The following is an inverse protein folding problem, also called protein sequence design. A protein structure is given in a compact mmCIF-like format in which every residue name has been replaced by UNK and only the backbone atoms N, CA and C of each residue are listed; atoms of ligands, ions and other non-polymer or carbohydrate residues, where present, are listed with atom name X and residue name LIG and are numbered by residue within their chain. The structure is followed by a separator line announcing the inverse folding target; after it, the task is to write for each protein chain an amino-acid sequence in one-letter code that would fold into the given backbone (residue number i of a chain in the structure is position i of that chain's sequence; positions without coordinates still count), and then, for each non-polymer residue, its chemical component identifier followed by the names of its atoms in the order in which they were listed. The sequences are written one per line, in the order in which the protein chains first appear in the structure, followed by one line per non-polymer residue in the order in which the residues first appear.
data_IF_731869209847
#
_entry.id   IF_731869209847
#
_cell.length_a   1.000
_cell.length_b   1.000
_cell.length_c   1.000
_cell.angle_alpha   90.00
_cell.angle_beta   90.00
_cell.angle_gamma   90.00
#
_symmetry.space_group_name_H-M   'P 1'
#
loop_
_entity.id
_entity.type
_entity.pdbx_description
1 polymer ?
#
# COMPACT_ATOMS: atom_id res chain seq x y z
N UNK A 1 -21.40 -65.80 44.41
CA UNK A 1 -21.37 -65.37 45.67
C UNK A 1 -21.09 -64.18 45.83
N UNK A 2 -21.46 -62.97 46.87
CA UNK A 2 -21.69 -62.31 47.67
C UNK A 2 -20.46 -62.38 49.07
N UNK A 3 -20.17 -61.23 49.80
CA UNK A 3 -20.29 -59.76 49.84
C UNK A 3 -19.45 -59.02 49.08
N UNK A 4 -20.03 -57.83 49.25
CA UNK A 4 -19.95 -56.39 50.64
C UNK A 4 -18.60 -56.69 51.56
N UNK A 5 -18.37 -55.17 51.20
CA UNK A 5 -18.93 -53.62 51.63
C UNK A 5 -17.21 -52.61 51.49
N UNK A 6 -17.25 -51.16 51.68
CA UNK A 6 -18.35 -50.85 52.14
C UNK A 6 -17.77 -49.50 51.39
N UNK A 7 -18.07 -47.99 51.78
CA UNK A 7 -18.43 -46.92 51.55
C UNK A 7 -17.59 -45.77 52.27
N UNK A 8 -16.37 -44.99 51.94
CA UNK A 8 -16.13 -43.30 52.73
C UNK A 8 -15.41 -42.73 51.86
N UNK A 9 -16.07 -41.62 51.18
CA UNK A 9 -16.71 -40.87 52.11
C UNK A 9 -15.40 -39.41 52.31
N UNK A 10 -15.55 -38.04 51.21
CA UNK A 10 -15.05 -36.84 51.05
C UNK A 10 -15.01 -35.86 52.75
N UNK A 11 -13.86 -34.80 53.22
CA UNK A 11 -14.15 -34.10 54.18
C UNK A 11 -14.41 -32.78 53.56
N UNK A 12 -14.57 -32.09 53.42
CA UNK A 12 -15.16 -30.22 53.17
C UNK A 12 -14.88 -30.01 54.67
N UNK A 13 -14.04 -28.28 55.15
CA UNK A 13 -13.73 -27.48 56.34
C UNK A 13 -14.67 -26.35 56.14
N UNK A 14 -16.08 -26.35 56.57
CA UNK A 14 -16.58 -25.25 56.85
C UNK A 14 -15.83 -24.57 58.11
N UNK A 15 -15.79 -23.05 58.01
CA UNK A 15 -14.90 -22.21 59.19
C UNK A 15 -16.43 -20.78 58.93
N UNK A 16 -16.60 -20.68 60.03
CA UNK A 16 -17.24 -19.46 60.49
C UNK A 16 -17.33 -18.32 60.07
N UNK A 17 -17.70 -17.13 59.65
CA UNK A 17 -17.53 -15.83 59.70
C UNK A 17 -18.30 -14.78 60.50
N UNK A 18 -18.00 -14.37 61.43
CA UNK A 18 -18.33 -13.81 62.50
C UNK A 18 -17.80 -12.23 62.54
N UNK A 19 -17.89 -11.07 63.46
CA UNK A 19 -17.63 -9.46 63.20
C UNK A 19 -17.66 -9.03 64.57
N UNK A 20 -16.43 -8.68 65.04
CA UNK A 20 -16.46 -7.55 65.83
C UNK A 20 -14.72 -7.30 65.77
N UNK A 21 -14.47 -6.07 65.52
CA UNK A 21 -14.35 -4.86 66.52
C UNK A 21 -13.53 -3.70 66.40
N UNK A 22 -12.47 -3.55 65.57
CA UNK A 22 -12.29 -2.02 65.37
C UNK A 22 -10.82 -2.05 66.24
N UNK A 23 -10.13 -0.73 66.35
CA UNK A 23 -8.74 -0.60 67.22
C UNK A 23 -7.10 -1.35 66.69
N UNK A 24 -7.14 -0.97 65.56
CA UNK A 24 -5.89 -1.11 64.88
C UNK A 24 -5.64 -0.01 64.56
N UNK A 25 -4.78 1.40 65.49
CA UNK A 25 -4.33 2.70 64.90
C UNK A 25 -3.60 2.35 63.73
N UNK A 26 -3.78 2.36 62.33
CA UNK A 26 -2.81 2.58 61.58
C UNK A 26 -2.22 3.47 61.34
N UNK A 27 -0.88 3.44 61.80
CA UNK A 27 0.25 4.55 61.83
C UNK A 27 0.66 4.23 60.22
N UNK A 28 -0.12 4.99 59.41
CA UNK A 28 0.00 5.20 58.12
C UNK A 28 1.29 5.76 57.75
N UNK A 29 2.55 5.79 57.45
CA UNK A 29 3.24 6.64 57.46
C UNK A 29 3.81 7.42 56.45
N UNK A 30 3.57 8.70 56.79
CA UNK A 30 3.31 9.91 56.08
C UNK A 30 4.81 9.83 55.36
N UNK A 31 4.59 9.05 54.04
CA UNK A 31 5.72 9.76 53.03
C UNK A 31 4.64 11.22 52.77
N UNK A 32 6.01 11.73 53.38
CA UNK A 32 5.60 13.44 52.82
C UNK A 32 5.43 13.93 51.71
N UNK A 33 4.20 14.13 51.02
CA UNK A 33 4.01 13.93 49.76
C UNK A 33 4.42 16.08 49.83
N UNK A 34 5.40 15.97 49.12
CA UNK A 34 6.21 16.94 48.70
C UNK A 34 5.33 17.90 48.71
N UNK A 35 5.28 19.11 48.75
CA UNK A 35 4.59 20.19 48.39
C UNK A 35 4.83 20.57 46.81
N UNK A 36 3.66 20.88 46.09
CA UNK A 36 3.66 21.31 44.46
C UNK A 36 4.86 22.26 43.98
N UNK A 37 6.01 21.74 43.45
CA UNK A 37 7.21 22.25 43.14
C UNK A 37 6.82 23.66 42.07
N UNK A 38 5.74 23.83 41.61
CA UNK A 38 5.29 24.41 40.96
C UNK A 38 4.65 26.10 41.55
N UNK A 39 3.74 25.63 42.79
CA UNK A 39 2.76 26.73 43.30
C UNK A 39 3.49 27.13 44.78
N UNK A 40 4.20 26.12 45.67
CA UNK A 40 4.48 25.14 46.79
C UNK A 40 3.58 25.30 47.87
N UNK A 41 2.04 26.62 47.85
CA UNK A 41 0.87 26.59 48.63
C UNK A 41 -0.48 24.75 48.70
N UNK A 42 0.37 24.04 47.98
CA UNK A 42 -0.81 22.99 48.29
C UNK A 42 0.46 21.74 48.67
N UNK A 43 0.26 20.63 48.87
CA UNK A 43 0.70 19.58 48.97
C UNK A 43 0.46 18.76 47.24
N UNK A 44 1.29 17.82 47.09
CA UNK A 44 1.30 17.08 45.82
C UNK A 44 0.27 16.12 45.40
N UNK A 45 -0.73 16.45 44.33
CA UNK A 45 -1.61 14.63 43.98
C UNK A 45 -1.04 14.20 42.97
N UNK A 46 -0.24 14.72 42.49
CA UNK A 46 0.23 14.17 41.45
C UNK A 46 1.98 13.90 40.96
N UNK A 47 2.78 13.51 39.81
CA UNK A 47 4.13 13.07 39.41
C UNK A 47 3.89 13.15 38.12
N UNK A 48 4.79 14.32 37.72
CA UNK A 48 5.30 14.09 36.07
C UNK A 48 6.02 12.83 35.77
N UNK A 49 5.78 12.15 34.86
CA UNK A 49 6.24 10.53 34.59
C UNK A 49 7.83 11.10 33.90
N UNK A 50 7.80 12.04 33.05
CA UNK A 50 9.29 12.71 32.11
C UNK A 50 10.21 13.25 33.49
N UNK A 51 9.84 14.01 33.93
CA UNK A 51 10.62 14.80 34.86
C UNK A 51 10.65 14.58 36.34
N UNK A 52 10.11 13.66 36.70
CA UNK A 52 9.85 13.43 38.09
C UNK A 52 9.22 14.65 38.90
N UNK A 53 8.84 15.65 38.85
CA UNK A 53 8.48 16.78 39.18
C UNK A 53 7.15 16.44 39.73
N UNK A 54 6.76 17.38 41.06
CA UNK A 54 5.59 17.18 41.78
C UNK A 54 4.63 18.41 41.55
N UNK A 55 3.51 17.95 41.38
CA UNK A 55 2.25 19.14 41.31
C UNK A 55 0.90 18.81 41.99
N UNK A 56 0.25 19.79 42.53
CA UNK A 56 -0.84 19.97 43.03
C UNK A 56 -2.56 19.86 42.12
N UNK A 57 -2.07 20.42 41.15
CA UNK A 57 -3.44 20.51 40.23
C UNK A 57 -2.46 20.43 38.84
N UNK A 58 -3.91 20.32 37.88
CA UNK A 58 -3.29 20.21 36.33
C UNK A 58 -2.99 21.92 35.72
N UNK A 59 -3.44 23.21 36.76
CA UNK A 59 -2.85 24.23 35.96
C UNK A 59 -1.42 23.69 35.93
N UNK A 60 -0.61 23.58 37.58
CA UNK A 60 0.65 23.14 37.63
C UNK A 60 1.22 22.22 36.88
N UNK A 61 0.29 20.85 36.54
CA UNK A 61 0.93 20.09 35.82
C UNK A 61 1.10 20.82 34.68
N UNK A 62 0.39 22.01 33.42
CA UNK A 62 0.62 22.59 32.43
C UNK A 62 1.82 23.83 32.70
N UNK A 63 1.30 24.63 33.44
CA UNK A 63 2.85 25.61 33.84
C UNK A 63 4.06 24.91 33.62
N UNK A 64 4.06 23.70 34.29
CA UNK A 64 5.50 23.18 34.50
C UNK A 64 6.14 22.51 33.17
N UNK A 65 5.49 22.07 32.68
CA UNK A 65 5.95 22.14 31.20
C UNK A 65 6.00 22.71 30.04
N UNK A 66 5.41 24.08 30.48
CA UNK A 66 5.73 24.69 29.63
C UNK A 66 6.71 25.58 29.96
N UNK A 67 7.11 25.79 31.14
CA UNK A 67 8.58 26.64 31.81
C UNK A 67 10.06 25.86 31.73
N UNK A 68 9.48 24.65 31.72
CA UNK A 68 10.49 23.02 31.85
C UNK A 68 10.68 22.51 30.16
N UNK A 69 10.12 23.03 29.15
CA UNK A 69 10.26 22.44 27.72
C UNK A 69 9.53 21.02 28.18
N UNK A 70 8.82 20.56 29.16
CA UNK A 70 9.21 19.21 29.49
C UNK A 70 7.92 18.26 28.40
N UNK A 71 7.96 17.11 27.86
CA UNK A 71 7.13 16.47 27.21
C UNK A 71 5.92 16.07 28.32
N UNK A 72 6.37 15.71 29.21
CA UNK A 72 5.92 14.53 30.28
C UNK A 72 5.67 13.20 29.80
N UNK A 73 6.23 12.63 28.80
CA UNK A 73 6.52 11.58 28.43
C UNK A 73 7.57 10.91 29.43
N UNK A 74 7.45 9.82 29.51
CA UNK A 74 8.40 8.90 30.39
C UNK A 74 9.74 8.75 28.91
N UNK A 75 11.19 8.95 29.32
CA UNK A 75 12.26 8.13 28.57
C UNK A 75 12.26 6.75 28.92
N UNK A 76 11.53 5.77 27.53
CA UNK A 76 11.71 4.67 27.69
C UNK A 76 13.04 4.21 27.63
N UNK A 77 14.17 4.73 26.77
CA UNK A 77 15.29 4.28 26.23
C UNK A 77 16.55 5.18 27.03
N UNK A 78 16.16 5.65 27.85
CA UNK A 78 17.34 6.20 28.72
C UNK A 78 17.98 5.44 29.68
N UNK A 79 19.63 5.45 29.44
CA UNK A 79 20.58 4.10 29.72
C UNK A 79 20.50 4.33 31.07
N UNK A 80 20.65 3.12 31.44
CA UNK A 80 20.73 2.87 33.40
C UNK A 80 21.89 1.56 32.90
N UNK A 81 22.94 1.95 33.89
CA UNK A 81 24.36 1.26 33.98
C UNK A 81 24.30 -0.07 34.81
N UNK A 82 24.29 -0.95 34.16
CA UNK A 82 24.13 -2.73 34.87
C UNK A 82 24.69 -2.68 36.51
N UNK A 83 25.53 -2.18 37.12
CA UNK A 83 25.63 -1.70 38.64
C UNK A 83 24.23 -0.85 38.98
N UNK A 84 23.33 -0.65 38.27
CA UNK A 84 21.85 0.04 38.30
C UNK A 84 20.85 -0.31 38.28
N UNK A 85 21.42 -1.63 37.61
CA UNK A 85 19.73 -2.00 36.75
C UNK A 85 18.91 -3.33 37.91
N UNK A 86 17.62 -2.77 37.97
CA UNK A 86 17.26 -3.38 38.94
C UNK A 86 15.74 -4.21 37.96
N UNK A 87 14.88 -5.06 39.25
CA UNK A 87 14.19 -5.70 38.33
C UNK A 87 12.97 -4.95 38.01
N UNK A 88 12.54 -3.38 38.05
CA UNK A 88 11.64 -2.36 37.87
C UNK A 88 12.39 -2.06 36.28
N UNK A 89 13.39 -1.74 35.88
CA UNK A 89 14.24 -1.71 34.71
C UNK A 89 13.88 -2.39 33.85
N UNK A 90 14.06 -4.12 33.91
CA UNK A 90 14.20 -5.23 33.90
C UNK A 90 12.34 -5.58 32.99
N UNK A 91 11.27 -4.61 33.76
CA UNK A 91 10.17 -4.90 33.42
C UNK A 91 9.53 -3.54 32.85
N UNK A 92 10.41 -2.88 33.00
CA UNK A 92 10.13 -1.80 31.41
C UNK A 92 10.82 -1.64 30.51
N UNK A 93 12.18 -2.74 30.06
CA UNK A 93 12.61 -3.08 28.96
C UNK A 93 11.45 -4.50 28.11
N UNK A 94 10.86 -5.05 28.97
CA UNK A 94 10.11 -6.25 28.69
C UNK A 94 9.34 -5.70 28.05
N UNK A 95 8.55 -4.51 28.46
CA UNK A 95 7.04 -3.67 28.03
C UNK A 95 7.23 -2.94 26.72
N UNK A 96 8.80 -2.66 26.85
CA UNK A 96 9.12 -1.90 25.85
C UNK A 96 8.97 -2.61 24.40
N UNK A 97 9.81 -3.70 24.65
CA UNK A 97 9.92 -4.49 23.47
C UNK A 97 8.46 -5.41 23.31
N UNK A 98 7.60 -5.21 24.08
CA UNK A 98 6.42 -5.95 23.89
C UNK A 98 5.40 -4.98 23.02
N UNK A 99 5.30 -4.09 23.73
CA UNK A 99 4.94 -1.99 22.49
C UNK A 99 5.66 -2.31 21.45
N UNK A 100 6.83 -2.63 21.58
CA UNK A 100 7.29 -2.29 20.08
C UNK A 100 7.06 -3.57 19.14
N UNK A 101 7.06 -4.61 19.39
CA UNK A 101 6.67 -5.76 18.65
C UNK A 101 4.79 -5.56 18.33
N UNK A 102 3.91 -5.25 19.56
CA UNK A 102 2.76 -4.58 19.12
C UNK A 102 3.06 -3.79 18.29
N UNK A 103 3.60 -2.75 18.08
CA UNK A 103 3.87 -1.93 16.81
C UNK A 103 3.65 -2.08 15.64
N UNK A 104 4.96 -3.08 15.45
CA UNK A 104 5.22 -3.77 14.38
C UNK A 104 4.56 -4.67 13.43
N UNK A 105 3.79 -5.41 14.12
CA UNK A 105 2.58 -6.37 13.81
C UNK A 105 1.29 -5.83 13.58
N UNK A 106 0.59 -4.90 14.51
CA UNK A 106 -0.23 -3.61 13.72
C UNK A 106 0.46 -3.40 12.73
N UNK A 107 1.49 -2.50 12.32
CA UNK A 107 2.09 -2.24 11.11
C UNK A 107 2.18 -3.22 10.09
N UNK A 108 2.46 -4.52 10.37
CA UNK A 108 2.43 -5.47 9.29
C UNK A 108 0.84 -6.13 9.00
N UNK A 109 -0.13 -5.63 9.87
CA UNK A 109 -1.11 -6.04 9.72
C UNK A 109 -2.04 -5.22 8.97
N UNK A 110 -1.67 -3.54 8.86
CA UNK A 110 -2.18 -2.45 8.37
C UNK A 110 -2.43 -2.64 6.61
N UNK A 111 -3.54 -3.20 6.25
CA UNK A 111 -3.85 -2.91 4.85
C UNK A 111 -3.05 -2.08 4.13
N UNK A 112 -2.67 -0.82 4.66
CA UNK A 112 -1.49 0.41 3.45
C UNK A 112 -0.38 0.30 3.54
N UNK A 113 -0.15 -0.71 4.60
CA UNK A 113 1.27 -0.70 4.42
C UNK A 113 1.66 -2.29 3.88
N UNK A 114 0.76 -3.26 3.90
CA UNK A 114 0.97 -4.18 3.31
C UNK A 114 0.52 -4.37 2.07
N UNK A 115 0.51 -3.79 1.45
CA UNK A 115 0.57 -3.32 -0.11
C UNK A 115 -0.34 -4.53 -0.61
N UNK A 116 -2.15 -4.10 -1.44
CA UNK A 116 -3.06 -4.45 -1.61
C UNK A 116 -3.30 -6.04 -1.38
N UNK A 117 -4.43 -6.77 -0.90
CA UNK A 117 -3.74 -8.40 -0.85
C UNK A 117 -4.00 -8.97 -2.40
N UNK A 118 -3.33 -10.17 -2.78
CA UNK A 118 -2.98 -10.30 -4.43
C UNK A 118 -4.27 -10.65 -5.03
N UNK A 119 -4.40 -9.76 -5.91
CA UNK A 119 -6.00 -9.80 -6.38
C UNK A 119 -5.47 -11.16 -7.49
N UNK A 120 -6.29 -12.27 -7.25
CA UNK A 120 -5.68 -13.25 -8.43
C UNK A 120 -6.64 -13.22 -9.61
N UNK A 121 -7.27 -12.38 -9.50
CA UNK A 121 -8.15 -11.73 -10.76
C UNK A 121 -7.22 -11.13 -11.52
N UNK A 122 -7.08 -10.08 -10.93
CA UNK A 122 -5.90 -9.05 -11.72
C UNK A 122 -4.51 -9.64 -12.47
N UNK A 123 -4.11 -10.61 -11.56
CA UNK A 123 -2.74 -11.46 -11.87
C UNK A 123 -2.97 -12.33 -13.45
N UNK A 124 -4.28 -12.98 -13.09
CA UNK A 124 -4.88 -13.84 -14.06
C UNK A 124 -4.89 -13.48 -15.50
N UNK A 125 -5.60 -12.08 -15.64
CA UNK A 125 -5.86 -11.00 -16.22
C UNK A 125 -4.67 -10.33 -17.10
N UNK A 126 -3.11 -9.79 -16.00
CA UNK A 126 -2.12 -9.86 -16.70
C UNK A 126 -2.00 -10.59 -17.27
N UNK A 127 -1.52 -12.02 -16.48
CA UNK A 127 -0.92 -12.99 -17.47
C UNK A 127 -1.63 -13.21 -18.57
N UNK A 128 -3.13 -13.83 -19.08
CA UNK A 128 -3.68 -13.41 -20.26
C UNK A 128 -3.44 -12.34 -21.30
N UNK A 129 -3.29 -11.03 -20.70
CA UNK A 129 -2.59 -10.20 -22.03
C UNK A 129 -1.89 -9.89 -22.08
N UNK A 130 -0.33 -10.65 -21.63
CA UNK A 130 0.87 -10.88 -21.76
C UNK A 130 1.03 -11.94 -23.18
N UNK A 131 -0.09 -12.76 -23.14
CA UNK A 131 0.05 -14.27 -24.17
C UNK A 131 -0.64 -13.01 -25.38
N UNK A 132 -1.23 -12.32 -25.56
CA UNK A 132 -1.42 -10.86 -26.43
C UNK A 132 -0.38 -10.02 -26.68
N UNK A 133 0.52 -9.97 -26.56
CA UNK A 133 1.28 -8.72 -25.81
C UNK A 133 1.28 -7.53 -25.56
N UNK A 134 -0.04 -7.32 -24.26
CA UNK A 134 -0.88 -6.47 -24.35
C UNK A 134 -0.15 -6.10 -22.90
N UNK A 135 0.04 -4.99 -22.39
CA UNK A 135 0.72 -4.87 -21.09
C UNK A 135 -0.40 -3.83 -20.53
N UNK A 136 -1.35 -5.39 -19.45
CA UNK A 136 -2.40 -4.71 -18.32
C UNK A 136 -1.79 -4.80 -17.08
N UNK A 137 -1.56 -3.56 -16.30
CA UNK A 137 -1.80 -3.01 -14.97
C UNK A 137 -3.23 -3.18 -14.57
N UNK A 138 -3.25 -3.24 -12.99
CA UNK A 138 -4.40 -2.79 -12.29
C UNK A 138 -3.96 -1.89 -11.17
N UNK A 139 -4.71 -0.58 -11.09
CA UNK A 139 -4.53 0.33 -10.01
C UNK A 139 -5.23 -0.10 -8.15
N UNK A 140 -5.01 -0.08 -7.10
CA UNK A 140 -5.58 -0.02 -5.96
C UNK A 140 -7.02 0.10 -5.91
N UNK A 141 -7.99 -0.63 -5.35
CA UNK A 141 -9.67 -0.98 -5.40
C UNK A 141 -10.08 0.28 -4.81
N UNK A 142 -9.57 1.38 -3.88
CA UNK A 142 -9.54 2.23 -3.39
C UNK A 142 -10.06 3.47 -4.95
N UNK A 143 -9.23 3.07 -6.20
CA UNK A 143 -9.67 3.95 -6.79
C UNK A 143 -10.89 3.50 -7.77
N UNK A 144 -11.71 4.93 -8.13
CA UNK A 144 -12.83 4.44 -9.00
C UNK A 144 -12.93 4.36 -9.99
N UNK A 145 -11.74 4.20 -11.00
CA UNK A 145 -11.70 3.39 -12.79
C UNK A 145 -11.46 1.80 -11.69
N UNK A 146 -11.01 0.96 -10.68
CA UNK A 146 -10.64 0.64 -10.31
C UNK A 146 -12.13 -0.75 -9.64
N UNK A 147 -12.73 -0.01 -9.30
CA UNK A 147 -13.99 0.10 -9.13
C UNK A 147 -15.22 -0.21 -9.81
N UNK A 148 -14.96 0.26 -11.41
CA UNK A 148 -15.68 0.13 -12.65
C UNK A 148 -15.52 -0.88 -13.33
N UNK A 149 -14.15 -1.13 -13.18
CA UNK A 149 -13.50 -2.76 -14.34
C UNK A 149 -14.49 -3.74 -14.15
N UNK A 150 -15.18 -3.73 -15.34
CA UNK A 150 -16.28 -4.96 -15.72
C UNK A 150 -15.33 -5.83 -16.39
N UNK A 151 -14.41 -5.80 -16.76
CA UNK A 151 -13.18 -6.26 -17.59
C UNK A 151 -12.80 -7.92 -17.68
N UNK A 152 -13.16 -8.86 -18.39
CA UNK A 152 -13.21 -10.48 -18.24
C UNK A 152 -12.34 -11.42 -18.96
N UNK A 153 -12.16 -11.97 -19.00
CA UNK A 153 -11.56 -13.04 -20.07
C UNK A 153 -11.89 -14.10 -20.45
N UNK A 154 -12.21 -15.05 -21.70
CA UNK A 154 -12.82 -16.34 -21.79
C UNK A 154 -11.43 -17.08 -21.55
N UNK A 155 -11.06 -17.80 -20.95
CA UNK A 155 -10.22 -19.12 -20.68
C UNK A 155 -9.59 -19.68 -21.61
N UNK A 156 -11.17 -20.45 -22.35
CA UNK A 156 -10.65 -21.11 -23.75
C UNK A 156 -10.19 -20.76 -24.70
N UNK A 157 -10.27 -19.65 -25.03
CA UNK A 157 -10.37 -18.30 -26.39
C UNK A 157 -9.17 -17.90 -26.38
N UNK A 158 -8.77 -17.69 -24.93
CA UNK A 158 -7.96 -16.69 -24.86
C UNK A 158 -8.10 -15.18 -24.83
N UNK A 159 -9.53 -14.91 -25.12
CA UNK A 159 -9.63 -13.85 -25.03
C UNK A 159 -10.21 -12.73 -24.26
N UNK A 160 -10.46 -11.65 -24.68
CA UNK A 160 -10.86 -10.18 -23.76
C UNK A 160 -12.38 -9.87 -24.01
N UNK A 161 -13.33 -9.76 -23.28
CA UNK A 161 -14.42 -9.13 -23.28
C UNK A 161 -14.40 -7.97 -22.17
N UNK A 162 -13.63 -6.50 -22.53
CA UNK A 162 -13.09 -5.40 -22.34
C UNK A 162 -14.14 -4.82 -21.56
N UNK A 163 -14.17 -3.90 -20.62
CA UNK A 163 -14.67 -2.43 -20.41
C UNK A 163 -13.92 -1.49 -21.02
N UNK A 164 -14.95 -0.58 -21.34
CA UNK A 164 -14.65 0.45 -22.27
C UNK A 164 -14.80 1.78 -22.02
N UNK A 165 -14.07 2.76 -22.04
CA UNK A 165 -14.62 4.15 -21.70
C UNK A 165 -14.52 4.86 -23.02
N UNK A 166 -15.42 5.77 -23.86
CA UNK A 166 -15.54 6.25 -24.99
C UNK A 166 -15.79 7.69 -24.85
N UNK A 167 -14.49 8.65 -24.89
CA UNK A 167 -14.62 9.82 -24.72
C UNK A 167 -15.19 10.83 -26.23
N UNK A 168 -15.96 11.75 -26.38
CA UNK A 168 -16.27 12.22 -27.41
C UNK A 168 -15.95 13.72 -26.90
N UNK A 169 -14.92 14.42 -26.87
CA UNK A 169 -14.49 15.82 -26.36
C UNK A 169 -15.55 16.92 -27.29
N UNK A 170 -15.24 16.91 -28.07
CA UNK A 170 -16.26 17.79 -29.16
C UNK A 170 -17.93 17.92 -28.65
N UNK A 171 -18.55 17.00 -27.91
CA UNK A 171 -19.27 17.11 -27.38
C UNK A 171 -19.19 16.77 -26.05
N UNK A 172 -18.39 16.96 -25.30
CA UNK A 172 -18.29 16.86 -24.09
C UNK A 172 -18.84 15.36 -23.41
N UNK A 173 -18.80 14.52 -24.05
CA UNK A 173 -20.02 12.90 -23.68
C UNK A 173 -19.13 12.13 -23.57
N UNK A 174 -19.33 11.42 -22.20
CA UNK A 174 -18.59 10.27 -22.12
C UNK A 174 -19.60 8.99 -21.95
N UNK A 175 -19.01 8.18 -22.61
CA UNK A 175 -19.87 6.62 -22.37
C UNK A 175 -19.19 5.36 -22.04
N UNK A 176 -19.75 4.48 -20.94
CA UNK A 176 -19.04 3.27 -20.79
C UNK A 176 -19.72 1.93 -21.86
N UNK A 177 -18.91 1.30 -22.35
CA UNK A 177 -19.76 0.02 -22.57
C UNK A 177 -18.95 -0.92 -21.97
N UNK A 178 -19.80 -2.41 -22.44
CA UNK A 178 -19.38 -3.51 -21.27
C UNK A 178 -19.70 -4.69 -22.16
N UNK A 179 -18.41 -5.54 -21.50
CA UNK A 179 -18.55 -6.59 -22.50
C UNK A 179 -17.99 -6.72 -24.28
N UNK A 180 -17.33 -5.76 -24.59
CA UNK A 180 -16.44 -5.38 -26.25
C UNK A 180 -15.51 -6.38 -26.04
N UNK A 181 -15.89 -7.39 -27.35
CA UNK A 181 -15.38 -8.63 -27.78
C UNK A 181 -14.04 -7.44 -27.96
N UNK A 182 -12.83 -8.49 -27.68
CA UNK A 182 -11.20 -8.13 -28.66
C UNK A 182 -11.29 -7.76 -29.89
N UNK A 183 -11.82 -9.12 -30.41
CA UNK A 183 -12.35 -9.56 -32.16
C UNK A 183 -12.47 -8.24 -32.79
N UNK A 184 -13.60 -7.14 -32.15
CA UNK A 184 -14.43 -6.60 -33.08
C UNK A 184 -13.35 -5.49 -33.56
N UNK A 185 -13.83 -4.95 -34.76
CA UNK A 185 -13.14 -3.79 -34.87
C UNK A 185 -13.53 -2.21 -34.22
N UNK A 186 -12.52 -1.43 -34.57
CA UNK A 186 -13.30 -0.30 -34.02
C UNK A 186 -14.26 0.90 -34.79
N UNK A 187 -14.57 0.02 -35.91
CA UNK A 187 -15.32 0.57 -36.73
C UNK A 187 -16.72 0.11 -36.08
N UNK A 188 -16.60 -1.41 -35.76
CA UNK A 188 -17.78 -1.90 -35.02
C UNK A 188 -18.21 -1.53 -34.08
N UNK A 189 -17.41 -1.04 -33.22
CA UNK A 189 -17.65 -0.43 -31.74
C UNK A 189 -17.82 0.79 -31.63
N UNK A 190 -17.66 1.76 -32.88
CA UNK A 190 -18.15 2.93 -33.09
C UNK A 190 -19.93 3.38 -33.60
N UNK A 191 -19.85 1.63 -34.56
CA UNK A 191 -21.22 2.17 -35.47
C UNK A 191 -22.49 2.26 -34.39
N UNK A 192 -22.64 2.11 -33.45
CA UNK A 192 -24.46 2.12 -32.50
C UNK A 192 -24.22 3.86 -31.88
N UNK A 193 -22.80 4.86 -31.63
CA UNK A 193 -22.68 5.97 -31.36
C UNK A 193 -22.54 6.95 -32.70
N UNK A 194 -22.01 6.54 -34.10
CA UNK A 194 -21.98 7.42 -34.57
C UNK A 194 -22.67 7.46 -35.87
N UNK A 195 -23.34 6.59 -36.20
CA UNK A 195 -23.98 5.97 -37.45
C UNK A 195 -25.41 6.53 -37.82
N UNK A 196 -25.82 7.59 -38.47
CA UNK A 196 -27.09 8.24 -38.54
C UNK A 196 -28.29 7.30 -38.04
N UNK A 197 -28.46 6.04 -38.78
CA UNK A 197 -29.92 4.67 -38.96
C UNK A 197 -29.27 3.85 -37.50
N UNK A 198 -28.67 3.90 -36.95
CA UNK A 198 -28.11 2.57 -35.89
C UNK A 198 -27.82 3.34 -34.57
N UNK A 199 -27.07 4.62 -34.60
CA UNK A 199 -27.27 5.34 -33.24
C UNK A 199 -28.99 5.79 -32.38
N UNK A 200 -29.00 5.19 -31.00
CA UNK A 200 -29.73 5.25 -30.20
C UNK A 200 -30.03 7.07 -30.69
N UNK A 201 -31.44 6.97 -30.08
CA UNK A 201 -31.94 9.02 -30.42
C UNK A 201 -31.26 9.60 -29.56
N UNK A 202 -30.89 9.34 -28.06
CA UNK A 202 -30.50 10.33 -27.44
C UNK A 202 -29.25 10.35 -27.58
N UNK A 203 -28.50 9.17 -28.16
CA UNK A 203 -27.18 9.33 -28.38
C UNK A 203 -26.85 9.91 -29.65
N UNK A 204 -27.76 10.35 -30.51
CA UNK A 204 -27.16 10.79 -31.60
C UNK A 204 -27.61 12.10 -31.62
N UNK A 205 -28.68 12.62 -30.97
CA UNK A 205 -29.02 13.74 -29.85
C UNK A 205 -27.88 14.76 -29.46
N UNK A 206 -26.89 14.15 -28.65
CA UNK A 206 -25.64 14.10 -28.15
C UNK A 206 -24.23 14.61 -28.92
N UNK A 207 -24.79 13.52 -30.10
CA UNK A 207 -22.92 13.35 -30.92
C UNK A 207 -23.39 13.81 -32.32
N UNK A 208 -23.72 15.27 -32.69
CA UNK A 208 -24.71 15.44 -33.98
C UNK A 208 -23.66 15.55 -34.85
N UNK A 209 -22.24 16.14 -34.34
CA UNK A 209 -21.43 16.86 -35.15
C UNK A 209 -20.89 15.50 -35.49
N UNK A 210 -20.70 14.54 -34.70
CA UNK A 210 -19.74 12.99 -35.06
C UNK A 210 -20.81 12.53 -35.99
N UNK A 211 -22.30 12.20 -36.41
CA UNK A 211 -22.98 12.15 -37.07
C UNK A 211 -23.16 12.33 -38.46
N UNK A 212 -22.88 13.77 -38.43
CA UNK A 212 -23.20 14.63 -39.78
C UNK A 212 -21.42 14.55 -40.09
N UNK A 213 -20.63 13.60 -39.58
CA UNK A 213 -19.16 14.07 -40.21
C UNK A 213 -19.11 12.31 -40.72
N UNK A 214 -18.91 12.18 -41.94
CA UNK A 214 -18.02 10.86 -42.41
C UNK A 214 -16.94 10.09 -41.38
N UNK A 215 -16.84 8.58 -41.65
CA UNK A 215 -16.20 8.15 -40.55
C UNK A 215 -14.71 8.13 -40.90
N UNK A 216 -14.52 8.05 -42.01
CA UNK A 216 -13.19 8.77 -42.43
C UNK A 216 -12.44 9.99 -41.73
N UNK A 217 -13.48 11.03 -41.75
CA UNK A 217 -12.72 12.29 -40.63
C UNK A 217 -12.79 11.97 -39.10
N UNK A 218 -12.76 10.74 -38.77
CA UNK A 218 -13.06 10.18 -36.66
C UNK A 218 -11.40 9.46 -37.31
N UNK A 219 -10.76 10.31 -35.72
CA UNK A 219 -9.40 9.50 -35.29
C UNK A 219 -9.94 8.96 -34.10
N UNK A 220 -9.13 8.40 -33.89
CA UNK A 220 -9.51 7.26 -32.15
C UNK A 220 -8.03 7.26 -31.57
N UNK A 221 -8.31 8.20 -31.03
CA UNK A 221 -6.90 8.57 -29.99
C UNK A 221 -6.89 7.71 -28.27
N UNK A 222 -5.52 7.05 -28.03
CA UNK A 222 -5.25 6.61 -26.36
C UNK A 222 -4.65 7.04 -25.68
N UNK A 223 -4.31 7.55 -24.47
CA UNK A 223 -3.19 8.18 -24.05
C UNK A 223 -2.19 6.89 -23.89
N UNK A 224 -1.18 8.01 -23.75
CA UNK A 224 0.46 6.95 -23.67
C UNK A 224 0.95 7.05 -22.41
N UNK A 225 0.10 5.76 -21.64
CA UNK A 225 0.53 5.70 -20.30
C UNK A 225 2.02 5.36 -20.08
N UNK A 226 2.59 5.82 -18.82
CA UNK A 226 4.16 5.70 -18.14
C UNK A 226 5.49 6.26 -18.42
N UNK A 227 4.71 7.86 -18.81
CA UNK A 227 5.52 9.00 -18.78
C UNK A 227 5.29 9.53 -17.59
N UNK A 228 6.31 10.69 -17.16
CA UNK A 228 6.40 12.25 -16.53
C UNK A 228 4.67 12.32 -16.68
N UNK A 229 4.01 13.21 -15.61
CA UNK A 229 2.79 13.32 -15.47
C UNK A 229 2.78 14.62 -16.41
N UNK A 230 3.70 15.41 -16.69
CA UNK A 230 3.41 16.75 -17.10
C UNK A 230 4.15 16.51 -18.95
N UNK A 231 3.79 15.47 -19.65
CA UNK A 231 4.21 14.69 -21.22
C UNK A 231 2.82 14.08 -21.33
N UNK A 232 2.04 14.35 -21.10
CA UNK A 232 0.58 13.73 -21.65
C UNK A 232 0.71 13.59 -23.50
N UNK A 233 0.71 12.04 -23.76
CA UNK A 233 0.64 11.82 -25.38
C UNK A 233 -0.47 11.07 -25.58
N UNK A 234 -0.19 11.27 -26.84
CA UNK A 234 -1.54 10.02 -27.67
C UNK A 234 -0.66 8.86 -28.30
N UNK A 235 -1.41 8.01 -28.70
CA UNK A 235 -1.38 7.10 -29.65
C UNK A 235 -2.83 6.97 -30.47
N UNK A 236 -2.43 7.01 -31.85
CA UNK A 236 -3.36 6.45 -32.77
C UNK A 236 -4.02 5.23 -32.89
N UNK A 237 -4.93 4.75 -32.96
CA UNK A 237 -5.50 3.42 -33.25
C UNK A 237 -6.32 3.69 -34.70
N UNK A 238 -5.81 2.55 -34.94
CA UNK A 238 -6.52 2.19 -36.78
C UNK A 238 -8.33 1.55 -36.40
N UNK A 239 -8.83 2.33 -37.10
CA UNK A 239 -10.34 2.21 -36.86
C UNK A 239 -10.52 0.91 -37.80
N UNK A 240 -9.82 0.46 -38.74
CA UNK A 240 -10.02 -0.66 -39.73
C UNK A 240 -9.93 -2.31 -39.12
N UNK A 241 -8.83 -2.05 -37.75
CA UNK A 241 -8.47 -2.91 -37.41
C UNK A 241 -8.96 -3.10 -36.08
N UNK A 242 -8.83 -4.58 -35.75
CA UNK A 242 -9.49 -5.27 -34.31
C UNK A 242 -8.74 -4.73 -33.50
N UNK A 243 -9.83 -4.70 -32.00
CA UNK A 243 -9.31 -4.06 -30.66
C UNK A 243 -8.21 -4.52 -29.90
N UNK A 244 -8.15 -5.88 -30.35
CA UNK A 244 -7.14 -6.99 -30.00
C UNK A 244 -5.82 -6.28 -30.98
N UNK A 245 -5.66 -6.12 -31.87
CA UNK A 245 -4.75 -5.44 -32.52
C UNK A 245 -4.07 -4.21 -32.34
N UNK A 246 -5.08 -3.30 -31.99
CA UNK A 246 -4.89 -1.97 -31.58
C UNK A 246 -4.21 -2.11 -30.00
N UNK A 247 -4.73 -2.70 -29.42
CA UNK A 247 -3.82 -3.08 -28.28
C UNK A 247 -2.62 -3.09 -27.68
N UNK A 248 -2.27 -4.47 -29.23
CA UNK A 248 -1.06 -4.91 -29.52
C UNK A 248 0.72 -3.80 -28.77
N UNK A 249 1.23 -4.39 -27.74
CA UNK A 249 2.17 -4.05 -27.62
C UNK A 249 1.95 -2.46 -26.50
N UNK A 250 0.84 -2.37 -26.19
CA UNK A 250 0.29 -1.06 -25.27
C UNK A 250 0.22 -1.30 -24.00
N UNK A 251 0.56 -0.15 -23.11
CA UNK A 251 0.47 0.21 -21.98
C UNK A 251 -1.22 0.36 -21.43
N UNK A 252 -2.27 -0.36 -21.29
CA UNK A 252 -3.56 -0.29 -20.69
C UNK A 252 -3.46 -0.26 -18.87
N UNK A 253 -3.89 0.54 -18.42
CA UNK A 253 -4.38 0.53 -16.88
C UNK A 253 -5.82 0.75 -16.80
N UNK A 254 -6.26 -0.30 -15.89
CA UNK A 254 -7.35 -0.89 -15.90
C UNK A 254 -8.33 -1.60 -16.74
N UNK A 255 -8.52 -0.33 -17.82
CA UNK A 255 -9.08 -0.49 -19.07
C UNK A 255 -8.81 0.21 -19.93
N UNK A 256 -8.76 0.66 -21.30
CA UNK A 256 -8.62 1.34 -22.14
C UNK A 256 -9.98 2.49 -22.42
N UNK A 257 -9.19 3.79 -22.14
CA UNK A 257 -10.31 4.82 -22.39
C UNK A 257 -9.85 5.58 -23.68
N UNK A 258 -10.65 5.71 -24.88
CA UNK A 258 -11.00 5.98 -26.53
C UNK A 258 -11.04 7.23 -26.23
N UNK A 259 -10.87 8.19 -26.96
CA UNK A 259 -11.19 9.61 -27.07
C UNK A 259 -11.21 9.40 -28.90
N UNK A 260 -12.77 9.90 -29.10
CA UNK A 260 -13.29 9.72 -30.65
C UNK A 260 -13.18 10.95 -30.79
N UNK A 261 -12.58 11.83 -31.87
CA UNK A 261 -11.98 12.87 -32.44
C UNK A 261 -12.39 13.31 -34.00
N UNK A 262 -12.66 14.55 -34.31
CA UNK A 262 -12.72 14.85 -35.50
C UNK A 262 -11.20 15.16 -36.04
N UNK A 263 -11.10 15.06 -37.19
CA UNK A 263 -9.75 15.22 -38.04
C UNK A 263 -9.60 17.22 -37.82
N UNK A 264 -10.07 17.65 -37.75
CA UNK A 264 -9.91 18.91 -37.73
C UNK A 264 -9.19 19.49 -36.48
N UNK A 265 -9.45 18.52 -35.02
CA UNK A 265 -9.33 18.65 -33.81
C UNK A 265 -8.00 17.72 -33.45
N UNK A 266 -7.43 17.49 -33.97
CA UNK A 266 -6.43 16.38 -33.97
C UNK A 266 -5.28 16.64 -33.57
N UNK A 267 -4.96 18.37 -33.74
CA UNK A 267 -4.03 19.67 -32.86
C UNK A 267 -3.95 18.93 -31.57
N UNK A 268 -4.43 18.76 -30.93
CA UNK A 268 -4.54 19.09 -29.34
C UNK A 268 -4.48 17.61 -28.95
N UNK A 269 -4.03 16.34 -29.39
CA UNK A 269 -3.71 14.93 -29.47
C UNK A 269 -2.08 14.71 -30.06
N UNK A 270 -1.43 14.86 -29.24
CA UNK A 270 0.35 15.20 -29.27
C UNK A 270 0.33 14.05 -29.33
N UNK A 271 0.93 13.33 -30.66
CA UNK A 271 1.19 11.64 -30.78
C UNK A 271 2.61 11.35 -30.18
N UNK A 272 3.00 9.90 -29.87
CA UNK A 272 3.63 9.38 -29.18
C UNK A 272 5.02 9.74 -30.19
N UNK A 273 6.15 10.52 -30.84
CA UNK A 273 6.48 11.21 -31.25
C UNK A 273 7.94 9.73 -31.35
N UNK A 274 9.12 9.78 -31.91
CA UNK A 274 10.07 8.29 -31.96
C UNK A 274 10.76 8.34 -30.60
N UNK A 275 11.08 7.31 -30.15
CA UNK A 275 11.38 6.99 -28.32
C UNK A 275 13.15 7.32 -28.61
N UNK A 276 13.43 8.59 -28.55
CA UNK A 276 14.70 8.43 -28.36
C UNK A 276 15.31 7.30 -27.13
N UNK A 277 15.93 6.44 -27.36
CA UNK A 277 16.66 5.36 -26.44
C UNK A 277 16.99 5.96 -25.43
N UNK A 278 16.07 6.63 -23.92
CA UNK A 278 16.98 6.98 -23.02
C UNK A 278 17.69 5.66 -22.40
N UNK A 279 19.71 6.39 -22.57
CA UNK A 279 20.04 5.56 -22.48
C UNK A 279 19.80 5.03 -20.46
N UNK A 280 19.96 4.02 -20.24
CA UNK A 280 20.30 3.42 -18.87
C UNK A 280 20.76 3.86 -17.78
N UNK A 281 21.22 5.29 -17.12
CA UNK A 281 21.67 5.73 -16.27
C UNK A 281 21.53 4.53 -15.11
N UNK A 282 22.43 4.12 -14.55
CA UNK A 282 22.85 2.75 -14.12
C UNK A 282 22.88 2.89 -12.75
N UNK A 283 21.78 2.26 -12.21
CA UNK A 283 21.21 2.24 -10.84
C UNK A 283 22.56 1.01 -9.80
N UNK A 284 23.14 1.74 -9.29
CA UNK A 284 24.18 1.63 -8.49
C UNK A 284 24.60 0.01 -7.78
N UNK A 285 25.08 -1.38 -8.48
CA UNK A 285 25.37 -2.55 -7.90
C UNK A 285 26.05 -2.49 -6.19
N UNK A 286 24.77 -3.19 -5.73
CA UNK A 286 25.13 -3.36 -4.23
C UNK A 286 25.16 -4.54 -4.07
N UNK A 287 26.23 -5.17 -4.12
CA UNK A 287 26.81 -6.18 -3.93
C UNK A 287 26.90 -6.84 -2.18
N UNK A 288 25.27 -7.11 -1.68
CA UNK A 288 25.81 -8.21 -0.50
C UNK A 288 25.97 -9.23 -0.59
N UNK A 289 27.31 -9.71 -0.94
CA UNK A 289 27.82 -10.78 -0.72
C UNK A 289 27.54 -11.82 0.43
N UNK A 290 26.09 -12.12 0.71
CA UNK A 290 26.13 -13.28 1.66
C UNK A 290 26.89 -14.33 1.45
N UNK A 291 27.68 -15.25 2.16
CA UNK A 291 28.74 -15.94 1.39
C UNK A 291 29.18 -17.00 2.99
N UNK A 292 27.98 -17.76 3.32
CA UNK A 292 28.68 -18.72 4.64
C UNK A 292 29.07 -20.17 4.00
N UNK A 293 30.13 -20.71 4.00
CA UNK A 293 30.26 -22.25 4.98
C UNK A 293 31.70 -21.93 5.78
N UNK A 294 32.11 -22.93 6.21
CA UNK A 294 33.40 -23.00 7.22
C UNK A 294 34.21 -24.19 5.75
N UNK A 295 34.81 -24.20 6.05
CA UNK A 295 36.69 -24.90 5.82
C UNK A 295 38.08 -25.01 6.04
N UNK A 296 38.17 -25.88 6.59
CA UNK A 296 40.19 -26.04 7.51
C UNK A 296 41.00 -26.01 7.07
N UNK A 297 41.86 -25.23 7.83
CA UNK A 297 43.18 -24.62 7.56
C UNK A 297 44.35 -25.88 8.11
N UNK A 298 44.91 -26.36 6.15
CA UNK A 298 46.07 -26.99 5.70
C UNK A 298 46.52 -26.95 4.45
N UNK A 299 47.45 -26.86 3.91
CA UNK A 299 48.91 -26.17 4.32
C UNK A 299 49.61 -26.23 3.78
N UNK A 300 51.23 -25.56 3.32
CA UNK A 300 52.17 -26.10 2.28
C UNK A 300 51.85 -25.53 1.55
N UNK A 301 52.56 -24.90 0.01
CA UNK A 301 54.26 -24.27 0.28
C UNK A 301 54.35 -23.40 -0.79
N UNK A 302 54.79 -22.35 -0.87
CA UNK A 302 55.77 -22.12 -2.35
C UNK A 302 56.74 -22.53 -3.22
N UNK A 303 56.59 -21.98 -4.58
CA UNK A 303 57.97 -21.36 -4.74
C UNK A 303 57.68 -19.93 -5.64
N UNK A 304 59.15 -19.40 -5.33
CA UNK A 304 58.95 -17.99 -5.99
C UNK A 304 59.38 -18.24 -7.75
N UNK A 305 59.10 -17.40 -8.28
CA UNK A 305 59.48 -16.77 -9.88
C UNK A 305 58.07 -15.91 -10.56
N UNK A 306 58.08 -14.92 -10.80
CA UNK A 306 59.29 -13.65 -11.57
C UNK A 306 58.71 -13.09 -12.56
N UNK A 307 58.79 -12.00 -13.06
CA UNK A 307 59.03 -10.92 -13.81
C UNK A 307 58.44 -11.06 -15.34
N UNK A 308 57.49 -9.41 -15.42
CA UNK A 308 56.55 -8.90 -16.80
C UNK A 308 58.20 -7.85 -17.08
N UNK A 309 57.60 -7.24 -18.21
CA UNK A 309 56.97 -7.69 -19.69
C UNK A 309 57.33 -7.63 -20.59
N UNK A 310 56.84 -8.12 -21.32
CA UNK A 310 57.84 -7.87 -23.37
C UNK A 310 57.90 -7.06 -23.87
N UNK A 311 57.60 -6.73 -25.51
CA UNK A 311 58.01 -5.87 -26.16
C UNK A 311 57.78 -6.73 -27.84
N UNK A 312 57.34 -5.61 -29.03
CA UNK A 312 57.54 -6.14 -30.14
C UNK A 312 58.48 -7.25 -30.41
N UNK A 313 58.25 -8.21 -31.74
CA UNK A 313 57.31 -7.66 -32.82
C UNK A 313 56.36 -8.53 -33.16
#
# INVERSE_FOLDING_TARGET
MLPSVDTVAAAESHVENDRLGDELKGNKIKLSLANCGVCGSEVANYRCPGCLKHSCSLPCVKKHKEESGCSGVRDKTAFVALSKMDEMNLLSDYRFLEDTGRLADSANRDSLVRGPPVNFRAKRLTAQARRLNITLRFLPNTFTKSRENSTICLKKENRFLWHLQLLFPQSSSEFTERRVSDDQTLKQILTPYIHPTESEPVRRQKLKMYVHSPFDHIRVFMKAEGRKANSVRYQELDVAKTLKENLKFKLVIEYPSLHIVLKDHCHDYPLKGPVEPVLALGSPMMEGAWRGNGGEVRGLTAPTGATLPGKLS
#
